data_IF_790174340458
#
_entry.id   IF_790174340458
#
_cell.length_a   1.000
_cell.length_b   1.000
_cell.length_c   1.000
_cell.angle_alpha   90.00
_cell.angle_beta   90.00
_cell.angle_gamma   90.00
#
_symmetry.space_group_name_H-M   'P 1'
#
loop_
_entity.id
_entity.type
_entity.pdbx_description
1 polymer ?
#
# COMPACT_ATOMS: atom_id res chain seq x y z
N UNK A 1 25.85 -11.61 -7.78
CA UNK A 1 25.03 -12.15 -8.11
C UNK A 1 23.92 -13.09 -7.30
N UNK A 2 24.85 -13.49 -6.35
CA UNK A 2 24.06 -14.48 -4.80
C UNK A 2 23.34 -13.74 -4.08
N UNK A 3 23.55 -11.99 -3.87
CA UNK A 3 23.04 -11.31 -2.92
C UNK A 3 21.80 -10.75 -3.29
N UNK A 4 21.60 -10.45 -4.49
CA UNK A 4 20.35 -9.83 -5.61
C UNK A 4 19.16 -11.45 -5.51
N UNK A 5 19.77 -12.37 -5.74
CA UNK A 5 18.89 -13.05 -5.79
C UNK A 5 18.24 -13.58 -4.50
N UNK A 6 18.67 -13.44 -2.85
CA UNK A 6 18.61 -14.06 -2.17
C UNK A 6 17.92 -12.59 -1.44
N UNK A 7 17.84 -11.50 -1.74
CA UNK A 7 16.81 -10.52 -1.61
C UNK A 7 15.56 -10.29 -2.42
N UNK A 8 15.68 -10.67 -3.65
CA UNK A 8 14.63 -10.75 -4.57
C UNK A 8 13.60 -11.97 -3.82
N UNK A 9 14.12 -13.18 -3.16
CA UNK A 9 13.39 -14.51 -2.95
C UNK A 9 12.91 -14.02 -1.50
N UNK A 10 13.16 -12.95 -0.55
CA UNK A 10 12.89 -13.04 0.51
C UNK A 10 11.81 -11.45 0.44
N UNK A 11 11.72 -11.00 0.08
CA UNK A 11 10.92 -10.07 -0.68
C UNK A 11 9.43 -10.85 -1.17
N UNK A 12 9.56 -11.44 -2.32
CA UNK A 12 8.62 -12.62 -3.08
C UNK A 12 8.23 -13.15 -1.67
N UNK A 13 8.78 -14.14 -1.13
CA UNK A 13 8.20 -15.33 -0.04
C UNK A 13 7.50 -14.22 1.06
N UNK A 14 7.89 -13.13 1.54
CA UNK A 14 7.36 -11.83 2.83
C UNK A 14 6.30 -11.45 1.75
N UNK A 15 6.25 -10.90 0.66
CA UNK A 15 5.08 -10.30 0.26
C UNK A 15 3.98 -11.23 0.01
N UNK A 16 4.50 -12.32 -0.45
CA UNK A 16 3.35 -13.58 -0.20
C UNK A 16 2.70 -13.91 1.05
N UNK A 17 3.63 -14.35 1.85
CA UNK A 17 3.18 -14.77 3.39
C UNK A 17 2.32 -13.77 4.01
N UNK A 18 2.44 -12.30 3.94
CA UNK A 18 2.24 -11.05 4.07
C UNK A 18 0.66 -11.45 3.67
N UNK A 19 0.58 -11.35 2.33
CA UNK A 19 -1.07 -11.47 1.01
C UNK A 19 -2.23 -12.62 1.95
N UNK A 20 -1.29 -13.94 1.98
CA UNK A 20 -2.27 -14.65 2.44
C UNK A 20 -2.40 -14.36 2.99
N UNK A 21 -1.78 -13.69 4.58
CA UNK A 21 -1.99 -13.83 6.01
C UNK A 21 -2.84 -12.49 5.79
N UNK A 22 -3.48 -12.07 5.29
CA UNK A 22 -4.45 -10.50 5.11
C UNK A 22 -5.78 -11.36 4.21
N UNK A 23 -5.38 -12.06 3.43
CA UNK A 23 -6.97 -12.85 2.59
C UNK A 23 -7.53 -13.89 3.52
N UNK A 24 -6.59 -14.87 4.46
CA UNK A 24 -6.95 -15.70 5.37
C UNK A 24 -7.99 -15.45 6.34
N UNK A 25 -7.01 -13.98 7.02
CA UNK A 25 -7.94 -13.28 7.74
C UNK A 25 -9.55 -12.48 7.44
N UNK A 26 -9.16 -11.80 5.87
CA UNK A 26 -10.46 -10.94 5.72
C UNK A 26 -10.68 -11.93 5.06
N UNK A 27 -11.11 -13.56 4.67
CA UNK A 27 -12.02 -14.17 3.65
C UNK A 27 -12.05 -15.26 5.34
N UNK A 28 -11.93 -14.99 6.24
CA UNK A 28 -12.15 -15.59 7.19
C UNK A 28 -13.39 -14.67 8.40
N UNK A 29 -13.27 -13.56 8.51
CA UNK A 29 -13.96 -12.67 8.92
C UNK A 29 -15.23 -12.31 7.97
N UNK A 30 -15.05 -12.65 6.54
CA UNK A 30 -16.16 -12.40 5.87
C UNK A 30 -17.14 -13.71 5.95
N UNK A 31 -16.73 -14.72 5.81
CA UNK A 31 -17.59 -16.41 5.95
C UNK A 31 -17.90 -16.28 7.05
N UNK A 32 -17.39 -15.46 8.32
CA UNK A 32 -18.23 -15.71 9.60
C UNK A 32 -19.40 -14.46 9.85
N UNK A 33 -19.96 -13.86 8.84
CA UNK A 33 -20.40 -12.58 9.12
C UNK A 33 -21.44 -12.79 7.34
N UNK A 34 -22.29 -13.38 7.76
CA UNK A 34 -23.39 -13.52 6.50
C UNK A 34 -24.32 -12.14 6.02
N UNK A 35 -24.21 -11.63 6.64
CA UNK A 35 -24.84 -10.19 6.13
C UNK A 35 -23.87 -9.25 5.40
N UNK A 36 -22.12 -9.62 5.61
CA UNK A 36 -21.23 -9.17 5.45
C UNK A 36 -21.15 -9.11 3.94
N UNK A 37 -21.11 -7.84 2.76
CA UNK A 37 -21.21 -7.79 1.74
C UNK A 37 -19.49 -6.72 1.42
N UNK A 38 -18.65 -7.87 0.69
CA UNK A 38 -17.73 -6.85 0.38
C UNK A 38 -17.91 -6.47 -1.32
N UNK A 39 -18.23 -4.88 -1.49
CA UNK A 39 -18.37 -4.48 -2.53
C UNK A 39 -16.80 -4.43 -3.84
N UNK A 40 -17.25 -5.48 -4.58
CA UNK A 40 -16.53 -6.34 -5.46
C UNK A 40 -17.49 -6.07 -6.84
N UNK A 41 -17.18 -5.02 -7.82
CA UNK A 41 -17.30 -4.58 -9.14
C UNK A 41 -16.52 -3.97 -9.91
N UNK A 42 -16.26 -4.14 -10.98
CA UNK A 42 -15.62 -3.09 -12.04
C UNK A 42 -15.90 -1.83 -11.75
N UNK A 43 -15.10 -1.00 -11.55
CA UNK A 43 -15.62 0.99 -11.76
C UNK A 43 -15.81 1.14 -13.05
N UNK A 44 -16.70 1.69 -13.57
CA UNK A 44 -17.38 2.56 -14.47
C UNK A 44 -16.59 3.55 -15.03
N UNK A 45 -17.31 4.03 -15.99
CA UNK A 45 -16.31 5.11 -16.55
C UNK A 45 -16.46 6.84 -15.78
N UNK A 46 -17.60 6.94 -15.16
CA UNK A 46 -17.40 7.75 -14.45
C UNK A 46 -16.46 7.91 -13.11
N UNK A 47 -15.99 6.41 -12.76
CA UNK A 47 -14.99 6.43 -11.64
C UNK A 47 -13.60 6.38 -12.12
N UNK A 48 -13.37 7.11 -14.01
CA UNK A 48 -12.49 7.33 -14.16
C UNK A 48 -11.75 8.45 -13.54
N UNK A 49 -12.41 9.76 -14.00
CA UNK A 49 -11.58 10.92 -12.98
C UNK A 49 -11.22 10.66 -11.77
N UNK A 50 -12.25 9.74 -11.22
CA UNK A 50 -11.47 9.77 -9.39
C UNK A 50 -10.31 8.61 -9.09
N UNK A 51 -10.15 7.56 -10.41
CA UNK A 51 -8.68 7.02 -10.47
C UNK A 51 -7.71 7.80 -11.22
N UNK A 52 -7.79 8.74 -11.67
CA UNK A 52 -6.92 9.39 -12.37
C UNK A 52 -6.04 9.99 -11.06
N UNK A 53 -7.05 10.94 -10.82
CA UNK A 53 -6.97 11.87 -9.45
C UNK A 53 -6.13 10.66 -8.12
N UNK A 54 -6.65 9.65 -8.06
CA UNK A 54 -6.30 8.85 -6.72
C UNK A 54 -4.87 8.54 -7.42
N UNK A 55 -4.41 8.10 -8.40
CA UNK A 55 -3.00 8.00 -8.46
C UNK A 55 -2.31 9.17 -8.66
N UNK A 56 -3.19 10.44 -9.10
CA UNK A 56 -2.24 11.78 -8.74
C UNK A 56 -1.74 11.92 -7.66
N UNK A 57 -2.44 12.04 -6.72
CA UNK A 57 -2.22 12.86 -5.28
C UNK A 57 -1.53 11.09 -4.77
N UNK A 58 -1.39 10.45 -5.33
CA UNK A 58 -0.25 9.20 -4.68
C UNK A 58 0.90 9.54 -5.32
N UNK A 59 1.41 9.53 -6.56
CA UNK A 59 2.59 10.08 -7.39
C UNK A 59 3.02 11.80 -6.61
N UNK A 60 1.82 12.23 -6.13
CA UNK A 60 2.62 14.01 -5.77
C UNK A 60 2.78 13.76 -4.09
N UNK A 61 1.93 12.24 -3.47
CA UNK A 61 2.41 12.24 -1.99
C UNK A 61 4.00 11.61 -1.85
N UNK A 62 4.21 10.98 -3.14
CA UNK A 62 5.54 10.24 -3.29
C UNK A 62 6.79 10.89 -3.55
N UNK A 63 6.37 12.16 -4.36
CA UNK A 63 7.02 12.72 -4.86
C UNK A 63 7.48 13.90 -3.58
N UNK A 64 6.55 14.44 -2.61
CA UNK A 64 6.81 15.26 -1.98
C UNK A 64 7.45 14.27 -0.75
N UNK A 65 7.17 12.99 -0.50
CA UNK A 65 8.37 11.98 0.71
C UNK A 65 9.35 12.06 0.13
N UNK A 66 9.74 12.07 -1.17
CA UNK A 66 11.37 12.02 -1.50
C UNK A 66 11.71 13.31 -1.42
N UNK A 67 11.25 14.69 -1.54
CA UNK A 67 11.84 16.45 -1.46
C UNK A 67 12.20 16.16 0.13
N UNK A 68 10.79 15.75 0.89
CA UNK A 68 10.97 16.07 2.53
C UNK A 68 11.92 15.35 3.18
N UNK A 69 12.47 14.03 2.46
CA UNK A 69 13.14 13.26 3.32
C UNK A 69 14.65 13.54 2.90
N UNK A 70 15.00 14.50 1.71
CA UNK A 70 16.27 14.91 1.08
C UNK A 70 16.91 16.25 2.60
N UNK A 71 15.29 17.10 2.01
CA UNK A 71 15.92 18.37 2.84
C UNK A 71 15.69 18.28 4.55
N UNK A 72 14.88 16.98 5.40
CA UNK A 72 14.87 17.24 6.62
C UNK A 72 15.92 15.86 6.90
N UNK A 73 16.16 14.83 6.39
CA UNK A 73 17.07 13.71 6.76
C UNK A 73 17.91 13.11 5.64
N UNK A 74 18.82 14.48 5.27
CA UNK A 74 19.89 13.92 3.91
C UNK A 74 20.72 12.89 4.99
N UNK A 75 20.88 12.38 5.84
CA UNK A 75 21.69 10.98 6.23
C UNK A 75 21.02 9.32 5.79
N UNK A 76 19.74 9.80 5.38
CA UNK A 76 18.63 8.68 5.19
C UNK A 76 18.01 8.71 4.06
N UNK A 77 18.72 7.77 2.91
CA UNK A 77 18.45 7.46 1.98
C UNK A 77 16.99 6.56 2.45
N UNK A 78 15.86 7.32 1.51
CA UNK A 78 14.46 6.66 1.66
C UNK A 78 14.06 6.33 -0.06
N UNK A 79 13.73 5.52 -0.65
CA UNK A 79 12.81 5.40 -1.54
C UNK A 79 10.97 5.92 -0.93
N UNK A 80 10.03 6.13 -2.13
CA UNK A 80 8.93 5.94 -1.72
C UNK A 80 8.88 4.73 -1.29
N UNK A 81 8.14 4.67 -0.10
CA UNK A 81 7.73 3.28 0.63
C UNK A 81 8.77 2.73 1.30
N UNK A 82 9.56 3.08 1.86
CA UNK A 82 10.07 2.38 3.08
C UNK A 82 11.12 0.94 2.63
N UNK A 83 11.22 0.99 1.54
CA UNK A 83 11.73 -0.85 0.99
C UNK A 83 13.08 -0.62 1.10
N UNK A 84 14.23 0.84 1.04
CA UNK A 84 15.51 0.63 1.29
C UNK A 84 16.32 0.85 2.43
N UNK A 85 14.92 1.39 3.40
CA UNK A 85 15.66 1.25 4.89
C UNK A 85 15.79 -0.10 5.14
N UNK A 86 15.57 -1.40 4.47
CA UNK A 86 15.46 -2.55 4.82
C UNK A 86 16.77 -3.32 4.53
N UNK A 87 17.71 -2.93 3.11
CA UNK A 87 18.20 -3.41 2.42
C UNK A 87 18.62 -5.14 2.57
N UNK A 88 17.82 -5.67 3.46
CA UNK A 88 17.25 -6.99 3.87
C UNK A 88 16.83 -7.49 2.18
N UNK A 89 15.36 -6.73 2.11
CA UNK A 89 14.92 -7.64 0.82
C UNK A 89 14.26 -6.13 -0.24
N UNK A 90 15.69 -5.12 -0.54
CA UNK A 90 15.14 -4.57 -1.89
C UNK A 90 15.49 -5.18 -3.20
N UNK A 91 14.49 -5.96 -3.99
CA UNK A 91 14.39 -6.25 -5.41
C UNK A 91 15.30 -5.34 -6.02
N UNK A 92 16.34 -6.22 -6.88
CA UNK A 92 17.16 -5.44 -7.77
C UNK A 92 17.05 -6.29 -9.19
N UNK A 93 17.00 -5.34 -10.87
CA UNK A 93 17.43 -5.96 -11.38
C UNK A 93 15.90 -6.76 -12.38
N UNK A 94 16.17 -7.68 -12.36
CA UNK A 94 14.50 -8.43 -12.83
C UNK A 94 13.81 -8.69 -11.63
N UNK A 95 14.24 -8.50 -9.96
CA UNK A 95 13.43 -8.60 -8.91
C UNK A 95 12.60 -7.12 -8.97
N UNK A 96 12.86 -6.15 -9.15
CA UNK A 96 11.99 -5.21 -9.70
C UNK A 96 10.60 -5.17 -10.53
N UNK A 97 11.04 -5.98 -11.60
CA UNK A 97 9.64 -6.66 -12.57
C UNK A 97 8.73 -7.19 -11.95
N UNK A 98 8.92 -8.63 -10.77
CA UNK A 98 8.32 -9.32 -10.32
C UNK A 98 7.77 -8.49 -9.45
N UNK A 99 8.41 -7.95 -8.72
CA UNK A 99 7.72 -7.20 -7.93
C UNK A 99 6.27 -6.00 -8.10
N UNK A 100 6.80 -4.92 -9.38
CA UNK A 100 5.25 -5.06 -10.26
C UNK A 100 4.70 -5.90 -10.71
N UNK A 101 5.03 -6.70 -10.70
CA UNK A 101 3.96 -7.80 -11.41
C UNK A 101 3.01 -8.42 -9.98
N UNK A 102 3.51 -8.48 -8.91
CA UNK A 102 3.39 -8.97 -8.23
C UNK A 102 2.16 -7.86 -7.46
N UNK A 103 2.58 -6.75 -7.43
CA UNK A 103 2.08 -5.27 -6.92
C UNK A 103 0.98 -5.36 -7.89
N UNK A 104 0.25 -5.59 -8.74
CA UNK A 104 -0.77 -5.21 -9.40
C UNK A 104 -1.68 -6.48 -9.17
N UNK A 105 -0.75 -7.80 -9.22
CA UNK A 105 -1.82 -9.04 -9.29
C UNK A 105 -2.12 -9.63 -7.70
N UNK A 106 -2.03 -8.83 -6.89
CA UNK A 106 -1.46 -9.57 -5.26
C UNK A 106 -1.21 -8.65 -4.38
N UNK A 107 -0.22 -7.90 -4.54
CA UNK A 107 -0.22 -7.16 -3.30
C UNK A 107 -1.33 -5.69 -3.52
N UNK A 108 -1.54 -4.78 -4.12
CA UNK A 108 -2.81 -3.84 -4.72
C UNK A 108 -4.12 -5.01 -4.39
N UNK A 109 -4.39 -6.31 -4.61
CA UNK A 109 -6.12 -6.83 -5.09
C UNK A 109 -6.27 -7.03 -3.33
N UNK A 110 -5.14 -7.71 -2.91
CA UNK A 110 -5.06 -8.23 -1.60
C UNK A 110 -5.55 -6.97 -0.76
N UNK A 111 -4.30 -6.15 -0.67
CA UNK A 111 -4.38 -5.14 1.04
C UNK A 111 -5.81 -4.33 0.57
N UNK A 112 -6.28 -4.15 -0.31
CA UNK A 112 -7.41 -3.33 -0.83
C UNK A 112 -8.77 -3.99 0.19
N UNK A 113 -8.70 -5.50 -0.59
CA UNK A 113 -9.79 -6.14 -0.02
C UNK A 113 -9.79 -5.87 1.43
N UNK A 114 -8.58 -6.27 1.69
CA UNK A 114 -8.57 -6.32 3.31
C UNK A 114 -8.82 -4.74 4.16
N UNK A 115 -8.46 -4.04 3.75
CA UNK A 115 -8.12 -2.52 4.14
C UNK A 115 -9.59 -1.85 3.55
N UNK A 116 -10.02 -1.50 2.79
CA UNK A 116 -11.02 -1.48 2.27
C UNK A 116 -12.08 -1.94 1.73
N UNK A 117 -12.20 -3.34 1.26
CA UNK A 117 -13.46 -4.39 1.68
C UNK A 117 -13.71 -4.94 2.66
N UNK A 118 -13.14 -4.81 3.59
CA UNK A 118 -13.17 -5.20 4.99
C UNK A 118 -13.53 -4.32 6.28
N UNK A 119 -11.87 -3.46 6.65
CA UNK A 119 -11.95 -2.65 7.63
C UNK A 119 -12.28 -1.70 7.00
N UNK A 120 -12.50 -0.79 6.49
CA UNK A 120 -13.52 0.14 5.87
C UNK A 120 -14.48 0.30 5.84
N UNK A 121 -14.91 -0.58 4.92
CA UNK A 121 -16.45 -0.97 5.11
C UNK A 121 -17.33 -1.82 6.32
N UNK A 122 -16.51 -1.86 7.06
CA UNK A 122 -17.10 -2.54 8.42
C UNK A 122 -17.08 -0.76 9.34
N UNK A 123 -15.92 -0.08 9.34
CA UNK A 123 -16.15 0.97 10.07
C UNK A 123 -17.22 1.83 9.93
N UNK A 124 -17.72 1.90 8.20
CA UNK A 124 -18.65 2.68 7.33
C UNK A 124 -20.06 2.37 8.09
N UNK A 125 -20.01 1.10 8.87
CA UNK A 125 -21.46 0.55 9.44
C UNK A 125 -21.77 1.20 10.74
N UNK A 126 -21.17 1.84 11.50
CA UNK A 126 -21.01 3.10 12.62
C UNK A 126 -20.11 4.09 12.19
N UNK A 127 -19.58 4.97 11.83
CA UNK A 127 -19.13 5.72 11.30
C UNK A 127 -18.95 7.00 10.30
N UNK A 128 -18.57 8.20 10.05
CA UNK A 128 -19.25 9.01 8.60
C UNK A 128 -17.70 8.40 8.22
N UNK A 129 -17.97 8.54 6.60
CA UNK A 129 -16.45 8.30 5.57
C UNK A 129 -15.13 8.83 6.12
N UNK A 130 -15.54 10.44 6.18
CA UNK A 130 -14.33 10.95 6.83
C UNK A 130 -13.50 10.00 8.23
N UNK A 131 -14.37 9.64 9.14
CA UNK A 131 -13.65 8.99 10.24
C UNK A 131 -13.22 7.99 9.74
N UNK A 132 -13.77 6.44 9.20
CA UNK A 132 -13.48 5.98 8.05
C UNK A 132 -12.76 5.72 7.52
N UNK A 133 -12.20 6.59 6.83
CA UNK A 133 -11.37 6.59 5.95
C UNK A 133 -9.70 6.84 6.64
N UNK A 134 -9.83 8.41 7.49
CA UNK A 134 -8.73 8.24 8.85
C UNK A 134 -8.32 7.20 9.54
N UNK A 135 -9.10 6.84 9.81
CA UNK A 135 -9.30 5.44 10.71
C UNK A 135 -8.45 4.45 10.20
N UNK A 136 -8.67 3.90 8.92
CA UNK A 136 -8.61 2.37 8.11
C UNK A 136 -7.35 3.04 7.46
N UNK A 137 -6.85 4.30 7.20
CA UNK A 137 -5.41 4.69 6.96
C UNK A 137 -4.41 5.00 7.40
N UNK A 138 -5.03 5.06 8.55
CA UNK A 138 -3.94 5.01 10.14
C UNK A 138 -3.53 3.45 10.76
N UNK A 139 -4.98 2.63 10.67
CA UNK A 139 -4.68 0.90 10.80
C UNK A 139 -3.40 0.76 9.41
N UNK A 140 -3.91 1.12 8.05
CA UNK A 140 -2.59 0.72 6.93
C UNK A 140 -1.52 0.96 7.07
N UNK A 141 -1.37 2.62 8.22
CA UNK A 141 0.01 3.25 8.01
C UNK A 141 0.71 2.23 9.58
N UNK A 142 -0.60 1.68 10.14
CA UNK A 142 0.79 0.90 11.11
C UNK A 142 0.83 -0.37 10.75
N UNK A 143 0.58 -1.54 9.87
CA UNK A 143 0.44 -1.71 9.19
C UNK A 143 2.18 -2.11 8.61
N UNK A 144 2.15 -1.12 7.71
CA UNK A 144 3.52 -0.51 7.19
C UNK A 144 5.05 -0.38 8.37
N UNK A 145 4.43 0.06 9.47
CA UNK A 145 5.54 0.22 10.22
C UNK A 145 5.76 -1.15 11.11
N UNK A 146 5.37 -2.33 11.00
CA UNK A 146 5.70 -3.76 11.60
C UNK A 146 7.32 -3.43 11.24
N UNK A 147 8.17 -3.42 10.88
CA UNK A 147 9.47 -2.98 10.25
C UNK A 147 10.22 -2.43 11.57
N UNK A 148 9.72 -1.84 12.24
CA UNK A 148 10.36 -0.66 13.37
C UNK A 148 11.00 -1.26 14.51
N UNK A 149 10.17 -2.00 15.04
CA UNK A 149 10.52 -2.92 16.13
C UNK A 149 12.23 -3.77 15.98
N UNK A 150 12.25 -4.17 14.53
CA UNK A 150 13.55 -5.16 14.24
C UNK A 150 14.62 -4.06 13.68
N UNK A 151 14.42 -2.86 13.46
CA UNK A 151 15.41 -2.08 12.66
C UNK A 151 15.37 -0.99 13.74
N UNK A 152 14.48 -0.50 14.48
CA UNK A 152 14.85 0.40 15.46
C UNK A 152 15.28 1.81 14.31
N UNK A 153 14.82 2.01 13.67
CA UNK A 153 14.95 3.61 13.03
C UNK A 153 14.83 4.85 13.86
N UNK A 154 15.74 6.11 13.08
CA UNK A 154 15.47 6.93 13.97
C UNK A 154 14.02 7.39 13.62
N UNK A 155 13.65 8.27 14.88
CA UNK A 155 11.90 8.35 15.14
C UNK A 155 11.40 9.49 14.34
N UNK A 156 12.33 10.34 13.46
CA UNK A 156 12.07 10.90 12.61
C UNK A 156 11.57 10.38 11.15
N UNK A 157 12.69 9.08 11.23
CA UNK A 157 11.83 8.16 9.96
C UNK A 157 10.96 7.52 10.26
N UNK A 158 10.32 7.08 11.83
CA UNK A 158 9.19 6.81 11.97
C UNK A 158 7.90 7.65 11.26
N UNK A 159 8.47 8.76 12.03
CA UNK A 159 7.33 10.02 11.78
C UNK A 159 6.95 9.94 10.25
N UNK A 160 8.02 10.02 10.09
CA UNK A 160 7.77 10.56 8.02
C UNK A 160 7.54 9.30 7.51
N UNK A 161 6.90 7.86 7.77
CA UNK A 161 6.49 6.79 7.20
C UNK A 161 5.26 6.89 7.71
N UNK A 162 4.62 6.91 9.12
CA UNK A 162 3.80 7.21 9.65
C UNK A 162 2.84 7.74 8.83
N UNK A 163 3.24 9.27 8.38
CA UNK A 163 2.86 9.94 7.77
C UNK A 163 2.40 9.72 5.97
N UNK A 164 3.53 9.37 5.88
CA UNK A 164 3.53 8.85 4.10
C UNK A 164 2.72 7.61 3.91
N UNK A 165 2.51 6.60 4.76
CA UNK A 165 1.25 5.66 4.26
C UNK A 165 0.17 5.91 5.21
N UNK A 166 -0.05 6.88 6.11
CA UNK A 166 -1.50 7.42 6.06
C UNK A 166 -2.00 8.19 5.37
N UNK A 167 -1.45 9.22 4.58
CA UNK A 167 -2.18 9.79 3.30
C UNK A 167 -2.24 8.87 2.34
N UNK A 168 -1.03 7.68 2.29
CA UNK A 168 -1.37 7.04 0.61
C UNK A 168 -2.72 6.12 1.15
N UNK A 169 -2.74 5.64 2.76
CA UNK A 169 -4.25 4.76 3.39
C UNK A 169 -5.36 5.86 3.13
N UNK A 170 -4.87 7.25 3.03
CA UNK A 170 -6.55 7.51 2.68
C UNK A 170 -6.41 8.19 1.26
N UNK A 171 -5.83 8.48 0.79
CA UNK A 171 -6.20 8.67 -0.88
C UNK A 171 -7.20 7.05 -1.05
N UNK A 172 -6.44 5.97 -1.16
CA UNK A 172 -6.93 4.68 -1.12
C UNK A 172 -8.80 4.50 -0.46
N UNK A 173 -8.71 4.94 0.55
CA UNK A 173 -10.17 4.91 1.10
C UNK A 173 -10.86 6.01 0.51
N UNK A 174 -10.16 7.08 0.35
CA UNK A 174 -11.24 8.28 -0.69
C UNK A 174 -11.36 7.36 -1.48
N UNK A 175 -10.79 7.22 -2.49
CA UNK A 175 -11.10 6.14 -3.72
C UNK A 175 -12.03 5.16 -3.35
N UNK A 176 -12.02 4.61 -2.50
CA UNK A 176 -13.01 3.58 -1.91
C UNK A 176 -14.14 4.34 -2.21
N UNK A 177 -14.39 5.16 -1.29
CA UNK A 177 -15.90 6.22 -0.99
C UNK A 177 -16.39 6.79 -2.71
N UNK A 178 -15.49 6.97 -3.20
CA UNK A 178 -15.49 7.79 -4.49
C UNK A 178 -16.58 6.70 -5.45
N UNK A 179 -16.00 5.33 -5.44
CA UNK A 179 -16.30 4.31 -6.93
C UNK A 179 -16.73 3.31 -6.05
N UNK A 180 -17.02 3.09 -4.58
CA UNK A 180 -17.81 2.24 -4.27
C UNK A 180 -17.56 0.85 -4.01
N UNK A 181 -16.29 0.57 -4.88
CA UNK A 181 -15.46 -0.87 -4.91
C UNK A 181 -14.32 -0.46 -3.86
N UNK A 182 -13.54 -1.94 -4.08
CA UNK A 182 -12.10 -2.03 -3.72
C UNK A 182 -11.44 -2.15 -4.81
N UNK A 183 -12.26 -2.87 -6.03
CA UNK A 183 -11.31 -2.90 -7.26
C UNK A 183 -10.58 -1.27 -7.27
N UNK A 184 -11.46 -0.59 -7.33
CA UNK A 184 -10.72 1.08 -8.11
C UNK A 184 -9.47 1.28 -7.38
N UNK A 185 -9.47 1.23 -5.86
CA UNK A 185 -8.13 1.41 -5.10
C UNK A 185 -7.39 0.38 -5.12
N UNK A 186 -7.82 -1.06 -5.52
CA UNK A 186 -6.86 -2.09 -6.21
C UNK A 186 -5.85 -1.96 -7.04
N UNK A 187 -6.53 -1.39 -8.34
CA UNK A 187 -6.07 -0.64 -9.25
C UNK A 187 -4.77 0.03 -9.52
N UNK A 188 -5.37 1.54 -8.77
CA UNK A 188 -4.45 2.48 -8.33
C UNK A 188 -3.47 2.11 -7.51
N UNK A 189 -3.31 1.31 -6.43
CA UNK A 189 -2.69 0.78 -5.79
C UNK A 189 -1.38 0.00 -6.15
N UNK A 190 -2.00 -1.12 -6.58
CA UNK A 190 -1.34 -1.81 -8.08
C UNK A 190 -0.40 -0.77 -9.14
N UNK A 191 -1.11 -0.10 -9.70
CA UNK A 191 -0.71 0.90 -11.11
C UNK A 191 0.58 1.90 -9.73
N UNK A 192 0.48 2.43 -8.81
CA UNK A 192 1.37 2.84 -7.94
C UNK A 192 2.18 2.24 -7.84
N UNK A 193 2.27 1.16 -7.48
CA UNK A 193 3.64 0.32 -6.71
C UNK A 193 4.08 -0.04 -7.77
N UNK A 194 4.04 -0.65 -8.86
CA UNK A 194 4.65 -0.92 -10.14
C UNK A 194 5.21 -0.16 -10.72
N UNK A 195 5.03 1.40 -10.71
CA UNK A 195 5.23 2.33 -11.67
C UNK A 195 6.88 2.50 -10.42
N UNK A 196 6.68 2.75 -8.82
CA UNK A 196 7.46 3.07 -8.10
C UNK A 196 8.76 1.79 -8.39
N UNK A 197 7.98 0.86 -8.68
CA UNK A 197 9.00 -0.60 -8.85
C UNK A 197 10.20 -0.46 -10.03
N UNK A 198 9.62 -0.27 -10.84
CA UNK A 198 10.01 -0.37 -12.19
C UNK A 198 10.85 1.32 -12.55
N UNK A 199 10.57 2.21 -11.68
CA UNK A 199 11.25 3.52 -11.86
C UNK A 199 12.69 3.47 -11.94
N UNK A 200 13.67 2.46 -10.95
CA UNK A 200 14.90 2.84 -10.92
C UNK A 200 15.40 1.88 -12.29
N UNK A 201 14.92 1.20 -12.96
CA UNK A 201 15.22 0.58 -14.32
C UNK A 201 15.78 1.77 -15.03
N UNK A 202 15.29 2.70 -15.31
CA UNK A 202 15.34 3.77 -15.98
C UNK A 202 15.86 5.23 -15.94
N UNK A 203 16.45 5.44 -14.75
CA UNK A 203 17.64 6.34 -14.11
C UNK A 203 19.06 5.34 -13.73
#
# INVERSE_FOLDING_TARGET
VGSDAGATFIFIAGSIATELSFLLVGIGYVSFRSSFQVPIHVPDRDSVPALVGGLGMGFATAFLSLVSTDAVLPSVELSPGFMQYTNLAAPTGVGLVIAAVLSLALIGPVEEFFFRGVIQQRLRASFSARTAIGTAGLVFALFHLYPVPFLSPPIAVVAHMALYYSLMGGIFGWLFERTGTFVAPALAHGVFNAVVFVAPLFT
#
